data_IF_455363743236
#
_entry.id   IF_455363743236
#
_cell.length_a   1.000
_cell.length_b   1.000
_cell.length_c   1.000
_cell.angle_alpha   90.00
_cell.angle_beta   90.00
_cell.angle_gamma   90.00
#
_symmetry.space_group_name_H-M   'P 1'
#
loop_
_entity.id
_entity.type
_entity.pdbx_description
1 polymer ?
#
# COMPACT_ATOMS: atom_id res chain seq x y z
N UNK A 1 -5.27 0.92 2.04
CA UNK A 1 -4.50 -1.19 1.95
C UNK A 1 -5.73 -1.83 3.21
N UNK A 2 -5.78 -2.54 2.58
CA UNK A 2 -7.07 -4.06 2.81
C UNK A 2 -6.16 -4.92 3.54
N UNK A 3 -5.80 -5.03 4.96
CA UNK A 3 -5.15 -6.61 5.63
C UNK A 3 -5.77 -8.03 5.90
N UNK A 4 -5.83 -8.94 5.66
CA UNK A 4 -6.26 -9.89 5.51
C UNK A 4 -5.98 -10.85 7.20
N UNK A 5 -6.18 -11.00 7.92
CA UNK A 5 -5.54 -11.80 8.99
C UNK A 5 -6.46 -13.43 9.31
N UNK A 6 -5.45 -14.21 8.97
CA UNK A 6 -5.39 -15.43 9.20
C UNK A 6 -6.20 -15.93 10.29
N UNK A 7 -7.02 -16.87 10.17
CA UNK A 7 -7.85 -17.62 11.47
C UNK A 7 -7.14 -18.73 11.73
N UNK A 8 -6.42 -18.99 12.65
CA UNK A 8 -5.71 -19.96 12.84
C UNK A 8 -6.17 -21.28 13.65
N UNK A 9 -7.40 -20.83 13.88
CA UNK A 9 -8.48 -21.36 14.98
C UNK A 9 -8.03 -21.26 16.41
N UNK A 10 -8.48 -22.13 17.41
CA UNK A 10 -8.17 -22.05 19.05
C UNK A 10 -7.39 -23.21 19.04
N UNK A 11 -7.53 -24.23 18.53
CA UNK A 11 -6.35 -25.26 18.89
C UNK A 11 -6.14 -25.92 17.60
N UNK A 12 -5.30 -27.02 17.69
CA UNK A 12 -5.00 -28.13 16.43
C UNK A 12 -6.54 -28.79 15.77
N UNK A 13 -6.58 -28.85 14.89
CA UNK A 13 -8.51 -29.71 14.09
C UNK A 13 -9.27 -29.14 14.57
N UNK A 14 -9.44 -27.93 15.11
CA UNK A 14 -10.56 -27.90 15.56
C UNK A 14 -11.83 -27.42 14.36
N UNK A 15 -11.46 -27.37 13.18
CA UNK A 15 -12.09 -26.99 12.21
C UNK A 15 -12.30 -25.50 12.08
N UNK A 16 -12.20 -24.42 12.79
CA UNK A 16 -12.23 -23.03 13.47
C UNK A 16 -11.22 -22.55 12.69
N UNK A 17 -10.21 -23.03 11.91
CA UNK A 17 -9.38 -21.95 10.90
C UNK A 17 -9.73 -21.55 9.95
N UNK A 18 -8.58 -20.76 8.97
CA UNK A 18 -9.55 -20.25 7.40
C UNK A 18 -8.89 -22.02 6.82
N UNK A 19 -9.35 -21.83 5.64
CA UNK A 19 -9.17 -23.09 4.73
C UNK A 19 -7.82 -22.76 4.14
N UNK A 20 -6.93 -23.48 3.72
CA UNK A 20 -5.09 -23.18 3.62
C UNK A 20 -5.09 -22.70 2.34
N UNK A 21 -5.84 -23.05 1.38
CA UNK A 21 -6.18 -22.16 0.07
C UNK A 21 -6.34 -21.08 0.17
N UNK A 22 -7.26 -20.58 0.78
CA UNK A 22 -7.51 -19.06 1.56
C UNK A 22 -6.62 -18.74 2.04
N UNK A 23 -5.90 -18.84 2.95
CA UNK A 23 -4.77 -18.43 3.57
C UNK A 23 -3.91 -18.71 2.82
N UNK A 24 -3.37 -18.78 2.22
CA UNK A 24 -2.07 -18.59 1.07
C UNK A 24 -2.37 -17.47 0.47
N UNK A 25 -3.82 -17.24 -0.03
CA UNK A 25 -4.36 -16.44 -1.41
C UNK A 25 -3.73 -15.07 -0.11
N UNK A 26 -5.02 -14.87 0.54
CA UNK A 26 -4.88 -13.88 2.39
C UNK A 26 -3.19 -13.00 1.98
N UNK A 27 -1.89 -14.54 2.04
CA UNK A 27 -0.80 -14.18 2.36
C UNK A 27 -0.20 -13.11 1.08
N UNK A 28 -0.65 -14.16 0.23
CA UNK A 28 -0.50 -13.37 -1.16
C UNK A 28 -0.87 -12.10 -1.37
N UNK A 29 -2.07 -11.51 -1.41
CA UNK A 29 -2.81 -10.10 -1.46
C UNK A 29 -2.41 -9.27 -0.12
N UNK A 30 -1.68 -9.78 0.84
CA UNK A 30 -1.18 -8.57 2.05
C UNK A 30 0.23 -8.40 1.30
N UNK A 31 0.56 -9.13 0.63
CA UNK A 31 2.54 -8.91 0.19
C UNK A 31 2.13 -8.02 -1.09
N UNK A 32 1.08 -8.39 -1.70
CA UNK A 32 1.41 -7.34 -2.98
C UNK A 32 0.76 -5.96 -2.82
N UNK A 33 -0.17 -5.98 -2.23
CA UNK A 33 -0.51 -4.74 -1.62
C UNK A 33 0.30 -3.57 -0.46
N UNK A 34 1.09 -4.49 0.06
CA UNK A 34 1.87 -3.75 0.79
C UNK A 34 3.26 -3.48 -0.27
N UNK A 35 3.62 -4.55 -1.23
CA UNK A 35 4.95 -4.32 -1.85
C UNK A 35 4.49 -3.23 -3.04
N UNK A 36 3.00 -2.69 -3.15
CA UNK A 36 2.85 -1.57 -4.36
C UNK A 36 2.36 -0.48 -3.45
N UNK A 37 1.95 -0.28 -2.28
CA UNK A 37 1.66 0.32 -1.73
C UNK A 37 3.03 1.34 -1.16
N UNK A 38 4.28 0.35 -0.50
CA UNK A 38 5.51 1.11 -0.40
C UNK A 38 6.42 1.36 -0.87
N UNK A 39 6.39 0.53 -2.09
CA UNK A 39 7.48 0.54 -3.27
C UNK A 39 6.49 1.09 -4.88
N UNK A 40 5.50 2.32 -4.39
CA UNK A 40 4.94 2.87 -5.57
C UNK A 40 5.80 3.38 -6.51
N UNK A 41 5.36 3.63 -7.97
CA UNK A 41 6.30 4.38 -8.85
C UNK A 41 6.02 6.08 -8.63
N UNK A 42 6.68 6.78 -8.69
CA UNK A 42 6.60 8.59 -8.63
C UNK A 42 5.25 8.88 -8.85
N UNK A 43 4.21 9.53 -8.89
CA UNK A 43 3.47 9.64 -9.88
C UNK A 43 4.04 11.04 -10.97
N UNK A 44 3.20 11.01 -11.77
CA UNK A 44 3.80 11.72 -13.21
C UNK A 44 2.92 13.58 -12.83
N UNK A 45 1.85 13.79 -11.67
CA UNK A 45 1.20 14.66 -11.42
C UNK A 45 0.73 14.38 -9.79
N UNK A 46 0.19 15.47 -9.52
CA UNK A 46 -0.16 15.57 -7.92
C UNK A 46 -1.60 14.78 -8.27
N UNK A 47 -2.11 14.98 -9.22
CA UNK A 47 -3.77 14.55 -9.41
C UNK A 47 -3.87 12.88 -9.64
N UNK A 48 -2.52 12.08 -9.44
CA UNK A 48 -1.92 10.77 -9.50
C UNK A 48 -2.80 10.61 -11.06
N UNK A 49 -3.09 9.06 -10.28
CA UNK A 49 -3.48 7.70 -11.71
C UNK A 49 -4.56 7.22 -11.24
N UNK A 50 -5.65 6.16 -11.78
CA UNK A 50 -6.13 4.90 -11.85
C UNK A 50 -5.77 4.13 -10.76
N UNK A 51 -6.33 3.98 -9.53
CA UNK A 51 -5.76 2.81 -8.85
C UNK A 51 -4.87 3.29 -7.52
N UNK A 52 -4.47 4.96 -7.52
CA UNK A 52 -3.62 5.71 -6.73
C UNK A 52 -5.16 5.76 -5.52
N UNK A 53 -4.49 4.79 -4.14
CA UNK A 53 -4.90 5.08 -2.91
C UNK A 53 -4.47 5.34 -1.74
N UNK A 54 -4.64 6.26 -0.69
CA UNK A 54 -4.35 7.00 0.33
C UNK A 54 -3.08 5.36 0.81
N UNK A 55 -2.25 5.86 1.46
CA UNK A 55 -0.97 5.09 2.28
C UNK A 55 -0.34 5.28 1.36
N UNK A 56 -0.23 4.95 -0.09
CA UNK A 56 0.77 4.90 -1.01
C UNK A 56 2.44 5.81 -0.71
N UNK A 57 3.44 5.23 -0.50
CA UNK A 57 4.36 6.04 -0.94
C UNK A 57 5.31 5.92 -1.86
N UNK A 58 5.93 7.02 -2.24
CA UNK A 58 6.53 7.20 -3.37
C UNK A 58 7.91 7.59 -3.14
N UNK A 59 9.33 7.61 -3.85
CA UNK A 59 10.47 8.44 -3.65
C UNK A 59 11.02 8.53 -4.90
N UNK A 60 11.73 9.63 -5.11
CA UNK A 60 13.31 9.90 -6.06
C UNK A 60 14.01 10.36 -5.57
N UNK A 61 15.22 11.22 -6.14
CA UNK A 61 16.46 11.56 -5.51
C UNK A 61 16.06 13.03 -4.82
N UNK A 62 14.92 13.64 -5.25
CA UNK A 62 14.51 14.43 -4.65
C UNK A 62 13.30 15.18 -3.63
N UNK A 63 12.33 14.07 -3.96
CA UNK A 63 11.02 14.15 -3.03
C UNK A 63 10.79 12.67 -1.98
N UNK A 64 10.17 12.76 -1.00
CA UNK A 64 9.25 11.93 -0.46
C UNK A 64 7.66 12.45 -1.27
N UNK A 65 7.02 11.57 -2.23
CA UNK A 65 5.63 11.39 -2.36
C UNK A 65 4.70 10.58 -1.18
N UNK A 66 3.47 10.91 -0.86
CA UNK A 66 2.73 10.59 -0.06
C UNK A 66 0.93 10.82 -0.57
N UNK A 67 0.65 9.31 -1.59
CA UNK A 67 -0.87 9.53 -2.12
C UNK A 67 -1.65 9.59 -0.55
N UNK A 68 -2.59 10.63 -0.26
CA UNK A 68 -3.45 10.76 0.67
C UNK A 68 -5.16 10.61 0.67
N UNK A 69 -5.56 10.76 -0.55
CA UNK A 69 -6.78 10.66 -0.99
C UNK A 69 -6.58 9.39 -2.28
N UNK A 70 -8.01 9.17 -2.54
CA UNK A 70 -8.07 8.48 -3.66
C UNK A 70 -8.60 8.97 -4.87
N UNK A 71 -8.47 8.18 -5.66
CA UNK A 71 -8.26 8.85 -7.32
C UNK A 71 -9.25 9.46 -7.70
N UNK A 72 -9.47 10.73 -8.10
CA UNK A 72 -11.28 11.13 -8.44
C UNK A 72 -11.01 11.54 -10.00
N UNK A 73 -9.47 11.42 -9.96
CA UNK A 73 -9.40 12.54 -11.55
C UNK A 73 -9.49 13.65 -11.87
N UNK A 74 -9.56 14.78 -10.65
CA UNK A 74 -9.95 15.75 -10.26
C UNK A 74 -8.75 16.85 -9.41
N UNK A 75 -9.29 15.81 -8.07
CA UNK A 75 -8.85 16.46 -7.06
C UNK A 75 -6.90 16.42 -6.66
N UNK A 76 -6.22 17.08 -6.23
CA UNK A 76 -4.68 16.51 -5.56
C UNK A 76 -4.47 15.38 -4.89
N UNK A 77 -4.68 14.50 -4.96
CA UNK A 77 -4.12 13.49 -3.80
C UNK A 77 -3.11 12.97 -3.37
N UNK A 78 -1.88 13.39 -4.18
CA UNK A 78 -0.59 12.95 -3.99
C UNK A 78 0.50 14.56 -3.65
N UNK A 79 0.78 14.26 -2.36
CA UNK A 79 1.76 15.69 -1.08
C UNK A 79 3.41 15.12 -1.80
N UNK A 80 4.08 16.25 -1.69
CA UNK A 80 5.41 15.67 -1.82
C UNK A 80 6.42 16.62 -0.75
N UNK A 81 7.59 16.18 -0.28
CA UNK A 81 8.17 17.08 0.78
C UNK A 81 9.71 16.82 -0.07
N UNK A 82 10.32 18.05 -0.47
CA UNK A 82 11.41 17.61 -1.03
C UNK A 82 12.47 17.21 0.30
N UNK A 83 13.72 16.42 0.05
CA UNK A 83 14.50 16.11 0.51
C UNK A 83 15.77 17.33 0.92
N UNK A 84 16.34 17.64 1.92
CA UNK A 84 16.96 18.09 2.64
C UNK A 84 18.42 17.60 1.91
N UNK A 85 19.11 18.01 1.00
CA UNK A 85 20.32 18.03 0.63
C UNK A 85 21.70 18.31 0.82
N UNK A 86 21.13 18.88 2.66
CA UNK A 86 22.76 19.90 2.72
C UNK A 86 23.00 18.63 3.59
N UNK A 87 24.72 18.66 3.84
CA UNK A 87 25.16 18.14 4.83
C UNK A 87 25.07 18.24 6.46
N UNK A 88 25.10 17.45 7.04
CA UNK A 88 24.90 17.22 7.87
C UNK A 88 25.61 16.39 8.98
#
# INVERSE_FOLDING_TARGET
>A
MTQYIIDIGNVANDGQGTPLRTAFGWINDNFTELYNNVQATPPVSSSGQQGDVPGMIAFDQQYLYVCVYEYDATTIIWYRVPFDTTPW
#
